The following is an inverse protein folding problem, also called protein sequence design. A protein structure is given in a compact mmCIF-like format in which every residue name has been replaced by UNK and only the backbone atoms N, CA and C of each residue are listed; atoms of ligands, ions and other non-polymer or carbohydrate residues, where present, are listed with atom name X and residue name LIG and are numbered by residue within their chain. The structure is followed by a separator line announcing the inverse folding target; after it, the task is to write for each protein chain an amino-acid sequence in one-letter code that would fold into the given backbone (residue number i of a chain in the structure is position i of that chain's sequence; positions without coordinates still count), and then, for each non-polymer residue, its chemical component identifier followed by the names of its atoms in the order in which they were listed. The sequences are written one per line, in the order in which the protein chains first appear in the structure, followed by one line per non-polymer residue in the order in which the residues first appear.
data_IF_414140388572
#
_entry.id   IF_414140388572
#
_cell.length_a   1.000
_cell.length_b   1.000
_cell.length_c   1.000
_cell.angle_alpha   90.00
_cell.angle_beta   90.00
_cell.angle_gamma   90.00
#
_symmetry.space_group_name_H-M   'P 1'
#
loop_
_entity.id
_entity.type
_entity.pdbx_description
1 polymer ?
#
# COMPACT_ATOMS: atom_id res chain seq x y z
N UNK A 1 26.81 11.64 -0.20
CA UNK A 1 25.77 10.45 -0.32
C UNK A 1 24.68 11.40 -0.86
N UNK A 2 24.25 11.74 -2.17
CA UNK A 2 23.45 12.15 -2.83
C UNK A 2 22.20 11.13 -3.80
N UNK A 3 21.79 10.09 -3.06
CA UNK A 3 21.18 9.12 -4.02
C UNK A 3 20.09 9.99 -4.69
N UNK A 4 19.99 10.90 -5.27
CA UNK A 4 19.13 11.37 -6.08
C UNK A 4 17.81 10.71 -6.24
N UNK A 5 16.79 10.53 -5.78
CA UNK A 5 15.20 10.19 -6.06
C UNK A 5 14.96 10.45 -7.39
N UNK A 6 15.30 9.71 -8.64
CA UNK A 6 15.14 10.58 -9.79
C UNK A 6 14.15 9.34 -10.10
N UNK A 7 12.65 9.36 -9.72
CA UNK A 7 11.55 7.93 -9.90
C UNK A 7 11.49 8.72 -11.15
N UNK A 8 10.95 8.74 -12.59
CA UNK A 8 10.71 8.51 -13.99
C UNK A 8 9.84 6.83 -13.55
N UNK A 9 8.15 7.24 -13.46
CA UNK A 9 7.25 6.31 -13.23
C UNK A 9 7.65 4.91 -14.51
N UNK A 10 8.42 4.90 -15.06
CA UNK A 10 8.65 3.06 -15.78
C UNK A 10 9.92 2.45 -15.00
N UNK A 11 10.43 3.25 -13.88
CA UNK A 11 11.75 2.21 -13.27
C UNK A 11 11.36 2.28 -11.49
N UNK A 12 10.28 1.86 -11.30
CA UNK A 12 9.88 0.42 -10.02
C UNK A 12 11.36 -0.40 -9.85
N UNK A 13 12.18 -0.12 -9.36
CA UNK A 13 13.21 -1.21 -8.77
C UNK A 13 12.64 -2.69 -8.48
N UNK A 14 13.03 -3.47 -8.48
CA UNK A 14 12.95 -4.93 -8.08
C UNK A 14 12.31 -4.67 -6.79
N UNK A 15 13.63 -4.31 -6.23
CA UNK A 15 13.38 -4.44 -4.21
C UNK A 15 12.19 -2.99 -3.90
N UNK A 16 11.89 -2.37 -4.40
CA UNK A 16 11.01 -0.98 -4.14
C UNK A 16 9.49 -2.00 -4.68
N UNK A 17 9.36 -2.80 -5.54
CA UNK A 17 7.80 -3.60 -5.77
C UNK A 17 8.15 -4.56 -4.57
N UNK A 18 8.96 -4.92 -3.92
CA UNK A 18 8.96 -5.94 -3.03
C UNK A 18 8.10 -5.31 -1.61
N UNK A 19 8.57 -3.63 -1.42
CA UNK A 19 8.04 -3.06 -0.06
C UNK A 19 6.99 -2.37 -0.85
N UNK A 20 6.30 -2.22 -2.07
CA UNK A 20 5.17 -1.84 -2.59
C UNK A 20 4.08 -3.01 -1.93
N UNK A 21 4.69 -4.21 -2.63
CA UNK A 21 3.72 -5.37 -2.34
C UNK A 21 3.73 -5.35 -0.50
N UNK A 22 4.62 -5.46 -0.24
CA UNK A 22 4.24 -5.47 1.68
C UNK A 22 3.51 -4.07 1.97
N UNK A 23 3.59 -3.24 1.95
CA UNK A 23 2.81 -2.08 2.12
C UNK A 23 1.50 -2.30 1.91
N UNK A 24 0.98 -3.04 0.53
CA UNK A 24 -0.27 -2.93 -0.19
C UNK A 24 -1.43 -4.53 0.72
N UNK A 25 -0.08 -5.02 1.58
CA UNK A 25 -0.57 -5.91 2.31
C UNK A 25 -0.99 -5.71 3.19
N UNK A 26 -0.24 -4.72 4.08
CA UNK A 26 -0.80 -4.01 5.65
C UNK A 26 -1.55 -2.97 5.22
N UNK A 27 -1.85 -2.53 4.40
CA UNK A 27 -2.92 -1.19 3.81
C UNK A 27 -4.40 -2.40 3.72
N UNK A 28 -4.43 -3.40 2.93
CA UNK A 28 -5.37 -4.59 2.89
C UNK A 28 -5.73 -4.65 4.10
N UNK A 29 -5.14 -5.11 4.95
CA UNK A 29 -5.01 -5.85 6.35
C UNK A 29 -5.97 -4.63 7.10
N UNK A 30 -5.58 -2.83 7.22
CA UNK A 30 -6.40 -2.54 7.90
C UNK A 30 -7.87 -2.21 7.08
N UNK A 31 -8.02 -1.97 6.08
CA UNK A 31 -9.09 -1.61 5.22
C UNK A 31 -9.79 -2.72 5.95
N UNK A 32 -9.64 -4.25 5.61
CA UNK A 32 -10.27 -5.23 5.68
C UNK A 32 -10.80 -5.09 7.47
N UNK A 33 -9.76 -4.81 8.16
CA UNK A 33 -10.33 -4.28 10.18
C UNK A 33 -11.28 -3.00 9.47
N UNK A 34 -11.08 -2.23 9.18
CA UNK A 34 -11.83 -1.04 9.57
C UNK A 34 -13.32 -1.38 8.90
N UNK A 35 -13.22 -2.15 8.00
CA UNK A 35 -14.87 -2.64 7.04
C UNK A 35 -15.39 -3.38 8.40
N UNK A 36 -14.37 -4.59 9.06
CA UNK A 36 -14.99 -5.13 9.47
C UNK A 36 -16.13 -4.50 11.10
N UNK A 37 -15.45 -3.38 11.32
CA UNK A 37 -15.32 -2.76 12.97
C UNK A 37 -16.74 -1.69 12.20
N UNK A 38 -16.53 -0.82 10.46
CA UNK A 38 -17.66 -0.02 10.08
C UNK A 38 -19.40 -1.24 9.90
N UNK A 39 -18.98 -2.39 9.53
CA UNK A 39 -19.90 -3.46 9.58
C UNK A 39 -20.70 -3.58 10.81
N UNK A 40 -19.92 -3.97 11.88
CA UNK A 40 -20.44 -3.80 13.38
C UNK A 40 -20.97 -2.44 13.66
N UNK A 41 -20.63 -1.40 13.46
CA UNK A 41 -21.02 -0.26 14.16
C UNK A 41 -22.06 0.67 13.38
N UNK A 42 -23.54 0.64 13.84
CA UNK A 42 -24.05 1.37 12.82
C UNK A 42 -24.08 2.97 13.31
N UNK A 43 -23.10 3.79 13.56
CA UNK A 43 -23.05 5.17 14.18
C UNK A 43 -21.96 5.83 12.83
N UNK A 44 -22.81 6.80 12.90
CA UNK A 44 -21.99 7.26 11.83
C UNK A 44 -20.85 8.36 12.23
N UNK A 45 -20.70 8.87 13.71
CA UNK A 45 -19.52 9.61 14.38
C UNK A 45 -18.30 8.34 14.28
N UNK A 46 -18.87 7.61 15.16
CA UNK A 46 -17.40 6.90 15.26
C UNK A 46 -17.24 6.06 13.69
N UNK A 47 -17.44 5.70 13.02
CA UNK A 47 -17.10 5.96 11.90
C UNK A 47 -16.28 6.85 11.22
N UNK A 48 -16.15 8.07 11.36
CA UNK A 48 -15.30 8.49 11.01
C UNK A 48 -14.05 9.00 11.53
N UNK A 49 -13.82 8.86 13.27
CA UNK A 49 -12.59 8.19 13.44
C UNK A 49 -12.00 7.67 13.22
N UNK A 50 -12.83 6.30 12.92
CA UNK A 50 -11.99 4.80 12.34
C UNK A 50 -11.37 5.01 11.29
N UNK A 51 -11.94 5.90 10.19
CA UNK A 51 -11.60 6.14 8.74
C UNK A 51 -10.29 7.09 8.88
N UNK A 52 -10.37 7.89 9.34
CA UNK A 52 -9.28 8.93 9.99
C UNK A 52 -7.88 7.96 10.69
N UNK A 53 -8.32 7.44 11.23
CA UNK A 53 -7.14 6.49 12.50
C UNK A 53 -6.44 5.69 11.50
N UNK A 54 -7.60 5.03 10.45
CA UNK A 54 -7.32 3.91 9.36
C UNK A 54 -6.11 4.54 8.14
N UNK A 55 -6.57 5.78 8.14
CA UNK A 55 -5.84 6.83 7.33
C UNK A 55 -4.05 6.94 7.56
N UNK A 56 -4.39 7.54 8.91
CA UNK A 56 -2.99 7.63 9.51
C UNK A 56 -2.15 6.18 9.95
N UNK A 57 -2.77 4.82 10.15
CA UNK A 57 -2.16 3.86 10.10
C UNK A 57 -1.86 3.14 8.68
N UNK A 58 -2.52 3.57 7.35
CA UNK A 58 -2.16 3.47 6.40
C UNK A 58 -0.88 3.96 5.82
N UNK A 59 -0.79 5.38 5.97
CA UNK A 59 0.33 6.24 5.57
C UNK A 59 1.92 5.27 6.88
N UNK A 60 1.71 4.47 8.14
CA UNK A 60 2.86 4.60 8.66
C UNK A 60 3.02 2.93 8.67
N UNK A 61 2.23 2.24 7.98
CA UNK A 61 2.58 0.89 7.36
C UNK A 61 3.24 0.90 5.69
N UNK A 62 3.23 1.98 5.16
CA UNK A 62 4.49 2.61 3.95
C UNK A 62 5.79 2.74 4.58
N UNK A 63 5.44 3.60 5.71
CA UNK A 63 6.88 4.52 5.93
C UNK A 63 7.46 3.06 6.97
N UNK A 64 7.20 2.17 7.67
CA UNK A 64 7.40 1.02 8.07
C UNK A 64 8.22 -0.03 7.24
N UNK A 65 7.81 0.04 5.85
CA UNK A 65 8.73 -0.50 4.73
C UNK A 65 9.87 0.39 4.28
N UNK A 66 10.12 1.36 4.46
CA UNK A 66 11.32 2.28 3.79
C UNK A 66 10.84 2.98 2.83
N UNK A 67 9.33 3.27 2.64
CA UNK A 67 8.84 3.85 1.13
C UNK A 67 7.71 5.05 1.97
N UNK A 68 7.36 6.18 1.52
CA UNK A 68 7.40 7.08 1.21
C UNK A 68 5.55 6.89 0.83
N UNK A 69 4.53 7.73 1.83
CA UNK A 69 3.33 7.56 1.29
C UNK A 69 3.16 8.11 -0.45
N UNK A 70 3.42 8.99 -0.87
CA UNK A 70 3.74 9.70 -2.47
C UNK A 70 4.03 8.54 -3.36
N UNK A 71 5.48 8.19 -2.93
CA UNK A 71 5.68 6.79 -3.97
C UNK A 71 5.28 5.69 -3.44
N UNK A 72 4.43 5.34 -2.66
CA UNK A 72 3.40 3.67 -2.83
C UNK A 72 2.65 4.47 -3.75
N UNK A 73 1.71 5.46 -3.73
CA UNK A 73 0.63 6.16 -4.39
C UNK A 73 1.00 6.26 -5.48
N UNK A 74 2.57 6.16 -6.46
CA UNK A 74 2.61 6.43 -7.29
C UNK A 74 3.08 5.60 -8.51
N UNK A 75 3.62 4.63 -7.40
CA UNK A 75 3.90 2.89 -7.63
C UNK A 75 2.14 2.36 -7.83
N UNK A 76 1.10 2.65 -7.00
CA UNK A 76 -0.11 2.27 -7.37
C UNK A 76 -1.00 2.73 -8.47
N UNK A 77 -0.09 4.11 -8.96
CA UNK A 77 -1.35 4.47 -10.19
C UNK A 77 0.05 3.78 -11.41
N UNK A 78 1.05 3.48 -11.28
CA UNK A 78 1.75 3.26 -12.59
C UNK A 78 1.01 1.98 -12.68
N UNK A 79 1.14 0.93 -11.39
CA UNK A 79 0.35 -0.73 -11.51
C UNK A 79 -1.32 -0.50 -12.07
N UNK A 80 -1.93 0.57 -12.50
CA UNK A 80 -3.19 0.69 -12.84
C UNK A 80 -2.90 0.83 -14.33
N UNK A 81 -1.91 1.55 -15.19
CA UNK A 81 -1.64 1.86 -16.04
C UNK A 81 -0.69 0.91 -17.09
N UNK A 82 -0.06 0.41 -16.11
CA UNK A 82 1.60 -0.68 -16.87
C UNK A 82 1.09 -2.37 -16.00
N UNK A 83 0.43 -3.11 -17.37
CA UNK A 83 0.27 -4.36 -16.71
C UNK A 83 1.26 -5.13 -16.52
N UNK A 84 2.81 -5.05 -16.65
CA UNK A 84 3.83 -5.60 -16.41
C UNK A 84 4.01 -5.31 -15.09
N UNK A 85 3.85 -3.85 -14.41
CA UNK A 85 4.25 -3.57 -12.72
C UNK A 85 2.76 -4.75 -12.27
N UNK A 86 1.70 -4.21 -13.05
CA UNK A 86 0.41 -5.08 -12.43
C UNK A 86 0.74 -6.19 -12.16
N UNK A 87 0.93 -7.21 -13.23
CA UNK A 87 1.50 -8.52 -13.10
C UNK A 87 3.24 -8.89 -12.30
N UNK A 88 4.03 -7.82 -11.75
CA UNK A 88 4.79 -7.89 -10.75
C UNK A 88 4.78 -8.02 -9.46
N UNK A 89 3.62 -6.84 -9.46
CA UNK A 89 2.78 -6.76 -7.82
C UNK A 89 2.65 -7.95 -7.75
N UNK A 90 1.24 -8.33 -8.29
CA UNK A 90 0.45 -10.05 -8.28
C UNK A 90 1.69 -10.73 -7.87
N UNK A 91 2.39 -11.26 -8.79
CA UNK A 91 3.18 -12.16 -8.47
C UNK A 91 3.93 -12.11 -7.30
N UNK A 92 4.20 -10.85 -6.64
CA UNK A 92 4.76 -10.54 -5.11
C UNK A 92 3.77 -10.76 -4.52
N UNK A 93 2.86 -10.56 -4.34
CA UNK A 93 1.38 -10.67 -3.31
C UNK A 93 0.94 -12.27 -3.43
N UNK A 94 1.18 -13.17 -4.85
CA UNK A 94 0.64 -14.22 -4.69
C UNK A 94 2.14 -15.39 -3.81
N UNK A 95 3.02 -14.74 -4.16
CA UNK A 95 4.15 -15.89 -3.90
C UNK A 95 4.89 -15.58 -2.37
N UNK A 96 4.14 -14.90 -1.93
CA UNK A 96 4.34 -14.72 -0.23
C UNK A 96 3.28 -15.82 0.54
N UNK A 97 2.21 -16.05 -0.54
CA UNK A 97 1.14 -16.78 0.01
C UNK A 97 1.30 -18.57 0.43
N UNK A 98 2.61 -18.73 -0.35
CA UNK A 98 3.38 -20.39 -0.38
C UNK A 98 4.73 -19.97 0.76
N UNK A 99 4.76 -20.11 2.24
CA UNK A 99 5.35 -20.33 3.00
C UNK A 99 5.23 -21.67 4.42
#
# INVERSE_FOLDING_TARGET
MQDSKNFMGSDIGESEMDKVAEAYKSIKSIKENVHKEMTALNDSDETLQKLEKAGEDMVRAVEQQGLDFETYNEAMEAVKTDDELRRSLNKRLQSSGEH
#
